data_IF_979298966084
#
_entry.id   IF_979298966084
#
_cell.length_a   1.000
_cell.length_b   1.000
_cell.length_c   1.000
_cell.angle_alpha   90.00
_cell.angle_beta   90.00
_cell.angle_gamma   90.00
#
_symmetry.space_group_name_H-M   'P 1'
#
loop_
_entity.id
_entity.type
_entity.pdbx_description
1 polymer ?
#
# COMPACT_ATOMS: atom_id res chain seq x y z
N UNK A 1 40.02 9.99 -8.68
CA UNK A 1 39.59 10.16 -9.77
C UNK A 1 40.15 8.71 -10.94
N UNK A 2 41.57 8.84 -10.65
CA UNK A 2 42.43 7.59 -11.76
C UNK A 2 41.52 5.87 -10.44
N UNK A 3 41.67 5.98 -9.50
CA UNK A 3 41.19 4.62 -8.78
C UNK A 3 39.73 4.11 -9.13
N UNK A 4 38.47 5.58 -9.39
CA UNK A 4 37.45 5.22 -9.78
C UNK A 4 36.88 4.82 -11.08
N UNK A 5 37.50 5.22 -11.86
CA UNK A 5 38.15 4.85 -13.85
C UNK A 5 38.56 2.99 -13.62
N UNK A 6 39.56 3.08 -12.56
CA UNK A 6 40.12 1.81 -12.66
C UNK A 6 39.08 0.61 -12.33
N UNK A 7 38.22 1.02 -11.25
CA UNK A 7 37.56 -0.07 -10.91
C UNK A 7 36.54 -0.23 -11.55
N UNK A 8 35.73 0.90 -12.24
CA UNK A 8 34.29 0.63 -13.25
C UNK A 8 34.70 0.41 -14.46
N UNK A 9 36.32 0.61 -15.04
CA UNK A 9 36.71 -0.50 -16.06
C UNK A 9 37.33 -2.25 -16.10
N UNK A 10 37.83 -2.23 -14.75
CA UNK A 10 37.68 -3.57 -14.28
C UNK A 10 36.63 -4.11 -14.18
N UNK A 11 35.10 -3.59 -13.69
CA UNK A 11 33.99 -4.33 -13.63
C UNK A 11 33.08 -4.67 -14.89
N UNK A 12 33.00 -3.88 -15.82
CA UNK A 12 32.77 -3.58 -17.10
C UNK A 12 33.92 -4.84 -18.04
N UNK A 13 34.80 -5.36 -17.91
CA UNK A 13 36.02 -6.10 -19.10
C UNK A 13 36.09 -7.66 -17.96
N UNK A 14 35.32 -7.79 -16.50
CA UNK A 14 35.11 -9.43 -16.40
C UNK A 14 34.17 -9.45 -15.76
N UNK A 15 32.71 -9.34 -16.33
CA UNK A 15 31.46 -9.86 -16.68
C UNK A 15 31.55 -10.81 -16.86
N UNK A 16 32.32 -11.95 -16.36
CA UNK A 16 31.69 -13.34 -16.89
C UNK A 16 30.04 -14.02 -17.11
N UNK A 17 29.20 -13.69 -16.15
CA UNK A 17 28.14 -14.42 -15.77
C UNK A 17 26.95 -13.44 -16.48
N UNK A 18 27.30 -12.20 -17.29
CA UNK A 18 26.72 -11.38 -17.84
C UNK A 18 25.69 -10.55 -17.14
N UNK A 19 24.80 -9.93 -17.81
CA UNK A 19 23.96 -8.79 -17.29
C UNK A 19 23.02 -9.19 -15.84
N UNK A 20 22.67 -8.31 -15.08
CA UNK A 20 21.85 -8.42 -13.84
C UNK A 20 21.24 -7.33 -13.89
N UNK A 21 20.13 -7.46 -13.63
CA UNK A 21 19.03 -5.92 -13.11
C UNK A 21 19.08 -5.92 -11.43
N UNK A 22 19.26 -5.47 -11.12
CA UNK A 22 19.33 -4.74 -9.44
C UNK A 22 18.06 -4.01 -9.50
N UNK A 23 17.14 -3.99 -8.41
CA UNK A 23 15.96 -3.08 -7.59
C UNK A 23 17.06 -1.67 -6.45
N UNK A 24 16.97 -0.89 -7.33
CA UNK A 24 18.06 -0.22 -6.60
C UNK A 24 17.31 1.27 -5.90
N UNK A 25 17.36 1.10 -4.48
CA UNK A 25 16.83 2.21 -4.27
C UNK A 25 18.10 3.65 -3.95
N UNK A 26 19.05 3.70 -4.02
CA UNK A 26 20.07 5.04 -3.73
C UNK A 26 20.48 4.70 -2.38
N UNK A 27 19.94 3.34 -1.63
CA UNK A 27 20.52 3.83 0.12
C UNK A 27 21.33 2.63 0.05
N UNK A 28 22.10 2.53 1.70
CA UNK A 28 23.24 1.95 1.83
C UNK A 28 23.07 0.60 1.18
N UNK A 29 22.40 0.05 1.61
CA UNK A 29 22.12 -1.55 0.75
C UNK A 29 22.29 -2.08 -0.53
N UNK A 30 21.52 -1.03 -1.26
CA UNK A 30 20.94 -1.07 -2.36
C UNK A 30 22.59 -0.96 -3.19
N UNK A 31 23.58 0.45 -2.65
CA UNK A 31 24.70 1.03 -2.98
C UNK A 31 26.36 -0.21 -3.08
N UNK A 32 26.01 -0.95 -1.29
CA UNK A 32 26.54 -2.08 -1.05
C UNK A 32 26.64 -3.22 -2.75
N UNK A 33 25.09 -3.77 -2.80
CA UNK A 33 25.00 -4.15 -3.68
C UNK A 33 25.82 -4.08 -4.92
N UNK A 34 25.81 -3.39 -5.91
CA UNK A 34 26.54 -2.77 -6.89
C UNK A 34 27.98 -3.15 -7.37
N UNK A 35 29.03 -2.93 -6.41
CA UNK A 35 30.34 -3.10 -6.21
C UNK A 35 30.57 -5.22 -5.88
N UNK A 36 29.76 -5.18 -4.65
CA UNK A 36 29.50 -6.99 -5.05
C UNK A 36 29.08 -7.79 -5.63
N UNK A 37 28.64 -7.10 -5.99
CA UNK A 37 27.69 -8.31 -7.12
C UNK A 37 29.00 -8.26 -8.82
N UNK A 38 29.83 -7.10 -8.73
CA UNK A 38 30.41 -6.87 -9.92
C UNK A 38 31.83 -8.24 -9.65
N UNK A 39 31.76 -7.25 -8.18
CA UNK A 39 32.94 -8.68 -7.80
C UNK A 39 33.05 -10.09 -7.96
N UNK A 40 31.37 -10.53 -8.23
CA UNK A 40 30.76 -11.79 -8.71
C UNK A 40 30.75 -11.91 -10.17
N UNK A 41 31.33 -11.04 -10.35
CA UNK A 41 31.53 -11.27 -12.16
C UNK A 41 30.15 -10.68 -12.95
N UNK A 42 29.43 -10.15 -12.56
CA UNK A 42 28.19 -9.30 -12.79
C UNK A 42 28.41 -7.82 -13.76
N UNK A 43 27.80 -8.02 -14.99
CA UNK A 43 27.47 -6.37 -15.20
C UNK A 43 25.81 -5.79 -14.42
N UNK A 44 25.98 -5.16 -13.81
CA UNK A 44 25.19 -4.62 -13.07
C UNK A 44 24.52 -3.42 -13.41
N UNK A 45 23.34 -3.70 -14.21
CA UNK A 45 22.05 -2.72 -13.97
C UNK A 45 21.23 -2.20 -13.40
N UNK A 46 21.00 -0.84 -12.77
CA UNK A 46 20.43 -0.29 -11.90
C UNK A 46 18.83 0.02 -12.43
N UNK A 47 17.87 -0.49 -11.43
CA UNK A 47 16.84 -0.08 -11.93
C UNK A 47 16.08 0.76 -10.70
N UNK A 48 15.68 1.91 -10.73
CA UNK A 48 14.85 2.54 -10.03
C UNK A 48 13.42 3.13 -10.26
N UNK A 49 12.53 2.35 -9.28
CA UNK A 49 11.09 2.51 -9.82
C UNK A 49 10.31 3.45 -9.19
N UNK A 50 10.10 4.73 -9.75
CA UNK A 50 9.21 5.85 -9.37
C UNK A 50 7.74 5.48 -8.90
N UNK A 51 7.29 5.34 -7.88
CA UNK A 51 6.02 4.67 -7.25
C UNK A 51 5.19 6.15 -6.36
N UNK A 52 5.85 7.09 -6.97
CA UNK A 52 5.18 8.50 -6.14
C UNK A 52 5.84 9.03 -5.23
N UNK A 53 7.11 8.59 -4.62
CA UNK A 53 7.09 8.81 -3.08
C UNK A 53 8.44 9.74 -3.13
N UNK A 54 9.05 10.19 -4.64
CA UNK A 54 10.09 10.84 -4.27
C UNK A 54 10.10 11.97 -5.38
N UNK A 55 11.62 13.27 -4.93
CA UNK A 55 11.27 14.34 -5.71
C UNK A 55 12.22 13.97 -6.54
N UNK A 56 12.20 15.04 -7.77
CA UNK A 56 13.61 15.24 -8.94
C UNK A 56 14.71 15.91 -8.73
N UNK A 57 14.22 16.04 -7.48
CA UNK A 57 15.87 15.96 -6.83
C UNK A 57 16.64 15.36 -6.17
N UNK A 58 15.72 14.00 -5.65
CA UNK A 58 15.92 13.04 -5.09
C UNK A 58 16.15 11.42 -6.33
N UNK A 59 15.97 11.79 -7.08
CA UNK A 59 15.76 10.78 -8.25
C UNK A 59 16.86 11.10 -9.22
N UNK A 60 17.29 12.64 -8.74
CA UNK A 60 18.96 12.67 -9.35
C UNK A 60 20.15 12.05 -8.64
N UNK A 61 19.77 12.74 -7.16
CA UNK A 61 21.00 11.83 -6.58
C UNK A 61 20.58 10.26 -6.98
N UNK A 62 19.60 9.40 -6.77
CA UNK A 62 19.81 8.29 -7.33
C UNK A 62 20.46 7.54 -8.22
N UNK A 63 20.57 8.76 -9.18
CA UNK A 63 21.22 8.75 -10.44
C UNK A 63 22.65 8.64 -10.60
N UNK A 64 23.00 9.56 -9.68
CA UNK A 64 24.47 9.96 -9.60
C UNK A 64 25.36 8.68 -8.67
N UNK A 65 24.23 8.28 -7.39
CA UNK A 65 24.48 7.52 -6.73
C UNK A 65 24.71 6.09 -7.44
N UNK A 66 23.63 5.81 -8.17
CA UNK A 66 24.47 4.35 -9.22
C UNK A 66 25.56 5.10 -10.22
N UNK A 67 25.53 5.03 -10.61
CA UNK A 67 26.86 5.77 -11.45
C UNK A 67 27.79 5.96 -10.74
N UNK A 68 28.19 6.68 -9.23
CA UNK A 68 29.44 6.32 -8.76
C UNK A 68 29.64 4.83 -7.80
N UNK A 69 28.47 4.35 -7.67
CA UNK A 69 29.25 3.05 -6.91
C UNK A 69 29.42 2.06 -8.45
N UNK A 70 29.43 2.20 -9.71
CA UNK A 70 30.34 1.49 -10.64
C UNK A 70 28.84 0.97 -11.40
N UNK A 71 27.77 1.04 -11.19
CA UNK A 71 26.42 0.20 -12.18
C UNK A 71 26.88 0.61 -13.37
N UNK A 72 26.53 -0.23 -14.50
CA UNK A 72 26.85 -0.40 -15.82
C UNK A 72 26.09 0.70 -16.39
N UNK A 73 24.78 0.32 -16.16
CA UNK A 73 23.61 1.44 -16.86
C UNK A 73 22.90 1.54 -15.58
N UNK A 74 21.75 2.96 -15.58
CA UNK A 74 21.00 3.19 -14.77
C UNK A 74 19.44 2.80 -15.35
N UNK A 75 18.15 2.79 -15.05
CA UNK A 75 16.58 2.67 -15.33
C UNK A 75 16.33 3.25 -14.58
N UNK A 76 14.83 4.25 -15.10
CA UNK A 76 13.71 5.24 -13.96
C UNK A 76 12.93 4.23 -14.87
N UNK A 77 12.10 4.06 -13.85
CA UNK A 77 10.60 3.93 -14.25
C UNK A 77 9.72 4.77 -13.54
N UNK A 78 8.81 5.53 -14.41
CA UNK A 78 7.60 6.19 -13.80
C UNK A 78 6.64 5.32 -13.84
N UNK A 79 6.43 4.50 -12.69
CA UNK A 79 5.16 3.37 -12.09
C UNK A 79 4.25 4.08 -11.24
N UNK A 80 3.75 5.21 -11.49
CA UNK A 80 2.88 6.37 -10.29
C UNK A 80 1.36 5.64 -11.03
N UNK A 81 1.02 5.94 -12.38
CA UNK A 81 -0.47 5.61 -12.82
C UNK A 81 -0.40 3.79 -12.89
N UNK A 82 0.65 3.31 -13.01
CA UNK A 82 0.73 1.01 -12.93
C UNK A 82 0.30 0.98 -11.36
N UNK A 83 0.94 1.85 -10.40
CA UNK A 83 1.01 1.23 -8.91
C UNK A 83 -0.85 1.21 -8.43
N UNK A 84 -1.59 2.82 -9.62
CA UNK A 84 -2.90 3.24 -9.22
C UNK A 84 -3.33 2.12 -9.79
N UNK A 85 -3.23 1.80 -11.26
CA UNK A 85 -4.16 1.39 -11.85
C UNK A 85 -4.46 -0.42 -11.28
N UNK A 86 -3.16 -0.94 -11.36
CA UNK A 86 -3.16 -2.13 -10.22
C UNK A 86 -3.27 -2.82 -8.70
N UNK A 87 -3.36 -1.38 -8.08
CA UNK A 87 -3.57 -1.60 -6.72
C UNK A 87 -4.00 -0.84 -6.14
N UNK A 88 -3.88 0.48 -6.27
CA UNK A 88 -4.80 1.26 -5.03
C UNK A 88 -6.43 1.55 -5.52
N UNK A 89 -6.66 1.43 -7.05
CA UNK A 89 -7.74 1.73 -7.38
C UNK A 89 -9.03 0.75 -6.10
N UNK A 90 -8.17 -0.64 -6.19
CA UNK A 90 -8.80 -1.63 -5.43
C UNK A 90 -8.49 -1.65 -4.07
N UNK A 91 -7.61 -1.22 -3.34
CA UNK A 91 -7.43 -0.35 -1.86
C UNK A 91 -8.89 0.45 -1.95
N UNK A 92 -8.89 1.18 -2.73
CA UNK A 92 -10.27 2.53 -2.66
C UNK A 92 -11.39 1.82 -2.94
N UNK A 93 -11.37 1.56 -3.52
CA UNK A 93 -12.87 0.01 -4.33
C UNK A 93 -12.99 -0.80 -3.15
N UNK A 94 -12.08 -1.19 -2.16
CA UNK A 94 -12.34 -2.42 -1.31
C UNK A 94 -12.16 -2.03 0.49
N UNK A 95 -12.40 -0.83 -0.01
CA UNK A 95 -11.82 -0.20 1.39
C UNK A 95 -11.20 -0.66 2.31
N UNK A 96 -10.06 -1.03 1.66
CA UNK A 96 -9.07 -1.49 2.70
C UNK A 96 -7.90 -1.42 3.42
N UNK A 97 -8.50 -1.86 4.79
CA UNK A 97 -7.95 -1.17 5.66
C UNK A 97 -6.71 -2.46 6.67
N UNK A 98 -5.65 -2.49 6.82
CA UNK A 98 -5.40 -3.78 7.66
C UNK A 98 -5.50 -3.47 9.37
N UNK A 99 -6.24 -3.83 9.84
CA UNK A 99 -6.52 -4.10 11.30
C UNK A 99 -6.80 -2.58 11.45
N UNK A 100 -7.83 -2.40 10.74
CA UNK A 100 -9.25 -1.38 10.49
C UNK A 100 -8.26 0.62 10.47
N UNK A 101 -7.13 0.29 10.49
CA UNK A 101 -6.30 1.12 10.68
C UNK A 101 -5.45 1.78 9.74
N UNK A 102 -4.62 0.70 9.21
CA UNK A 102 -3.34 0.90 8.22
C UNK A 102 -3.88 0.57 6.83
N UNK A 103 -3.48 1.96 6.01
CA UNK A 103 -4.19 1.20 4.47
C UNK A 103 -3.09 0.88 3.20
N UNK A 104 -1.87 0.12 3.79
CA UNK A 104 -0.93 -0.66 3.42
C UNK A 104 -0.03 0.55 2.25
N UNK A 105 0.32 1.69 2.95
CA UNK A 105 0.93 2.39 2.14
C UNK A 105 2.21 1.95 1.06
N UNK A 106 3.09 0.86 1.63
CA UNK A 106 4.06 0.15 0.90
C UNK A 106 4.01 -1.08 0.55
N UNK A 107 3.02 -1.85 0.66
CA UNK A 107 3.19 -3.49 0.17
C UNK A 107 2.81 -3.65 -1.52
N UNK A 108 1.75 -2.83 -1.84
CA UNK A 108 1.58 -2.71 -3.48
C UNK A 108 2.24 -2.27 -4.26
N UNK A 109 3.17 -0.86 -3.41
CA UNK A 109 4.54 -0.38 -3.99
C UNK A 109 5.76 -1.37 -4.81
N UNK A 110 5.87 -2.06 -3.46
CA UNK A 110 6.94 -3.53 -3.73
C UNK A 110 6.52 -4.84 -5.06
N UNK A 111 5.29 -4.86 -4.90
CA UNK A 111 4.82 -5.73 -5.97
C UNK A 111 5.15 -5.58 -7.29
N UNK A 112 5.00 -3.92 -7.70
CA UNK A 112 5.16 -3.34 -8.96
C UNK A 112 6.65 -2.98 -9.03
N UNK A 113 7.32 -2.77 -7.86
CA UNK A 113 8.77 -2.70 -8.04
C UNK A 113 9.07 -4.06 -8.87
N UNK A 114 9.05 -4.95 -8.40
CA UNK A 114 9.28 -6.32 -8.98
C UNK A 114 8.81 -6.75 -10.24
N UNK A 115 7.99 -6.52 -10.36
CA UNK A 115 7.07 -6.20 -11.82
C UNK A 115 8.01 -5.44 -13.24
N UNK A 116 8.25 -4.25 -12.83
CA UNK A 116 9.47 -3.45 -13.29
C UNK A 116 10.53 -3.99 -13.45
N UNK A 117 11.00 -4.38 -12.52
CA UNK A 117 12.21 -5.10 -12.47
C UNK A 117 12.34 -5.93 -13.22
N UNK A 118 11.98 -6.71 -13.27
CA UNK A 118 11.65 -7.99 -14.29
C UNK A 118 11.51 -7.56 -15.39
N UNK A 119 10.46 -6.84 -15.82
CA UNK A 119 10.17 -6.08 -17.53
C UNK A 119 11.36 -5.28 -17.75
N UNK A 120 12.31 -4.93 -16.96
CA UNK A 120 13.67 -4.17 -17.38
C UNK A 120 15.03 -5.26 -17.45
N UNK A 121 14.67 -6.50 -16.70
CA UNK A 121 15.76 -7.59 -17.02
C UNK A 121 15.42 -8.30 -18.23
N UNK A 122 14.31 -8.72 -18.58
CA UNK A 122 14.10 -9.39 -19.69
C UNK A 122 14.45 -8.36 -21.32
N UNK A 123 14.17 -7.46 -21.01
CA UNK A 123 14.89 -6.03 -21.96
C UNK A 123 16.35 -6.14 -22.03
N UNK A 124 16.68 -6.36 -21.40
CA UNK A 124 18.53 -6.43 -21.22
C UNK A 124 18.92 -7.59 -21.44
N UNK A 125 18.34 -8.28 -21.81
CA UNK A 125 18.65 -10.37 -22.02
C UNK A 125 19.48 -10.25 -20.11
N UNK A 126 18.53 -10.05 -19.10
CA UNK A 126 19.51 -10.06 -17.84
C UNK A 126 19.03 -11.63 -17.57
N UNK A 127 20.63 -12.38 -16.55
CA UNK A 127 20.59 -13.77 -16.37
C UNK A 127 20.04 -13.90 -14.68
N UNK A 128 19.77 -12.52 -14.38
CA UNK A 128 19.52 -12.84 -13.10
C UNK A 128 19.04 -11.28 -12.35
N UNK A 129 18.09 -11.38 -11.82
CA UNK A 129 17.90 -10.12 -11.10
C UNK A 129 17.96 -10.32 -9.24
N UNK A 130 18.13 -8.95 -8.92
CA UNK A 130 18.68 -8.86 -7.96
C UNK A 130 18.24 -7.58 -6.40
N UNK A 131 18.28 -8.31 -5.77
CA UNK A 131 17.15 -6.93 -4.95
C UNK A 131 18.24 -6.67 -3.05
N UNK A 132 18.09 -5.69 -2.45
CA UNK A 132 19.33 -5.37 -1.04
C UNK A 132 18.49 -5.54 0.36
N UNK A 133 17.09 -6.13 -0.01
CA UNK A 133 16.55 -6.53 0.95
C UNK A 133 17.01 -7.06 1.98
N UNK A 134 16.72 -6.93 3.46
CA UNK A 134 17.39 -7.91 4.58
C UNK A 134 16.24 -9.25 4.87
N UNK A 135 17.00 -10.31 5.49
CA UNK A 135 16.16 -11.23 5.67
C UNK A 135 14.97 -10.94 7.04
N UNK A 136 15.27 -10.08 7.58
CA UNK A 136 13.94 -9.61 8.85
C UNK A 136 12.53 -9.25 8.28
N UNK A 137 12.45 -8.70 6.87
CA UNK A 137 11.37 -7.93 6.72
C UNK A 137 10.21 -8.60 5.40
N UNK A 138 9.08 -7.94 5.67
CA UNK A 138 8.65 -8.26 4.53
C UNK A 138 9.02 -8.27 3.44
N UNK A 139 9.90 -7.19 2.93
CA UNK A 139 10.49 -6.54 1.85
C UNK A 139 10.81 -8.26 0.77
N UNK A 140 12.01 -8.64 1.47
CA UNK A 140 12.58 -9.74 0.80
C UNK A 140 11.32 -10.62 0.01
N UNK A 141 10.13 -10.74 1.04
CA UNK A 141 9.24 -11.91 0.58
C UNK A 141 8.49 -11.57 -0.26
N UNK A 142 7.87 -10.53 -0.77
CA UNK A 142 7.46 -9.61 -1.87
C UNK A 142 8.02 -10.15 -3.20
N UNK A 143 9.45 -9.18 -2.96
CA UNK A 143 10.21 -9.39 -4.26
C UNK A 143 10.59 -11.01 -4.48
N UNK A 144 11.01 -11.67 -3.30
CA UNK A 144 11.22 -13.25 -3.68
C UNK A 144 9.96 -13.67 -4.44
N UNK A 145 9.07 -13.70 -4.12
CA UNK A 145 7.44 -14.45 -4.41
C UNK A 145 7.30 -13.92 -5.64
N UNK A 146 6.98 -12.46 -5.91
CA UNK A 146 6.95 -11.94 -7.26
C UNK A 146 7.80 -12.47 -8.14
N UNK A 147 9.27 -12.16 -8.25
CA UNK A 147 10.13 -12.83 -9.10
C UNK A 147 10.23 -14.03 -9.31
N UNK A 148 9.73 -15.08 -8.35
CA UNK A 148 9.61 -16.31 -8.61
C UNK A 148 8.64 -16.89 -9.69
N UNK A 149 7.05 -16.00 -9.37
CA UNK A 149 6.18 -16.30 -10.29
C UNK A 149 6.32 -15.35 -11.45
N UNK A 150 7.10 -14.42 -11.44
CA UNK A 150 7.02 -13.54 -12.74
C UNK A 150 8.15 -13.93 -13.86
N UNK A 151 9.34 -14.18 -13.47
CA UNK A 151 10.59 -14.79 -13.90
C UNK A 151 11.13 -15.99 -13.51
N UNK A 152 10.71 -17.04 -13.51
CA UNK A 152 11.49 -18.44 -12.66
C UNK A 152 12.65 -18.63 -13.79
N UNK A 153 12.73 -18.12 -14.86
CA UNK A 153 14.16 -18.10 -15.39
C UNK A 153 14.93 -17.75 -15.36
N UNK A 154 15.03 -16.83 -14.03
CA UNK A 154 15.99 -15.90 -14.06
C UNK A 154 16.56 -16.39 -12.56
N UNK A 155 17.99 -15.75 -12.70
CA UNK A 155 18.69 -16.42 -10.97
C UNK A 155 18.20 -15.24 -10.11
N UNK A 156 17.73 -15.40 -8.59
CA UNK A 156 17.61 -14.36 -8.15
C UNK A 156 18.51 -13.84 -7.05
N UNK A 157 19.48 -13.04 -6.93
CA UNK A 157 20.21 -12.93 -5.81
C UNK A 157 20.45 -11.47 -5.27
N UNK A 158 20.41 -11.79 -3.54
CA UNK A 158 20.11 -11.19 -2.67
C UNK A 158 21.81 -11.12 -1.74
N UNK A 159 22.44 -10.45 -1.92
CA UNK A 159 23.63 -10.31 -1.23
C UNK A 159 23.52 -9.93 0.49
N UNK A 160 22.60 -8.89 0.25
CA UNK A 160 22.38 -8.47 1.78
C UNK A 160 21.89 -9.80 2.91
N UNK A 161 21.13 -9.87 2.07
CA UNK A 161 20.64 -11.86 3.12
C UNK A 161 20.87 -12.49 3.10
N UNK A 162 21.76 -12.94 2.16
CA UNK A 162 22.55 -14.15 1.89
C UNK A 162 23.99 -14.16 2.33
N UNK A 163 24.46 -12.63 2.75
CA UNK A 163 25.31 -13.13 3.49
C UNK A 163 25.63 -12.59 4.89
N UNK A 164 24.32 -12.02 5.40
CA UNK A 164 24.15 -11.39 6.79
C UNK A 164 24.70 -10.07 6.68
N UNK A 165 24.79 -9.14 5.79
CA UNK A 165 25.77 -7.59 6.18
C UNK A 165 24.93 -7.11 6.70
N UNK A 166 25.49 -6.32 7.97
CA UNK A 166 25.27 -5.88 8.47
C UNK A 166 25.17 -4.39 8.58
N UNK A 167 24.87 -3.09 8.98
CA UNK A 167 24.84 -1.77 8.47
C UNK A 167 26.54 -1.30 8.29
N UNK A 168 27.17 -1.43 9.33
CA UNK A 168 28.76 -1.33 9.77
C UNK A 168 29.08 -1.92 8.82
N UNK A 169 28.91 -3.17 8.21
CA UNK A 169 30.26 -3.87 7.38
C UNK A 169 29.38 -3.24 5.89
N UNK A 170 28.24 -2.94 5.62
CA UNK A 170 28.09 -2.31 4.38
C UNK A 170 28.81 -0.94 4.07
N UNK A 171 28.78 -0.25 5.06
CA UNK A 171 29.62 0.99 4.97
C UNK A 171 31.34 0.90 5.14
N UNK A 172 31.77 -0.18 5.66
CA UNK A 172 33.32 -0.49 5.97
C UNK A 172 33.58 -0.71 4.54
N UNK A 173 33.00 -1.91 3.47
CA UNK A 173 32.84 -1.95 2.12
C UNK A 173 33.21 -1.24 1.55
N UNK A 174 31.98 -0.03 1.21
CA UNK A 174 32.14 1.06 0.46
C UNK A 174 33.24 2.02 0.67
N UNK A 175 33.67 2.77 2.05
CA UNK A 175 35.00 3.11 1.89
C UNK A 175 36.01 2.67 2.10
N UNK A 176 36.43 0.86 1.92
CA UNK A 176 37.07 0.39 1.53
C UNK A 176 37.79 0.53 0.24
N UNK A 177 36.79 0.81 -0.96
CA UNK A 177 36.51 0.73 -2.05
C UNK A 177 36.71 2.09 -2.76
N UNK A 178 36.77 2.95 -2.05
CA UNK A 178 36.77 4.97 -1.81
C UNK A 178 35.27 4.77 -2.54
N UNK A 179 34.24 4.33 -2.75
CA UNK A 179 33.37 4.74 -3.06
C UNK A 179 31.98 5.47 -2.57
N UNK A 180 31.20 6.45 -2.47
CA UNK A 180 30.12 7.04 -1.62
C UNK A 180 29.21 5.83 -0.80
N UNK A 181 29.19 6.57 0.55
CA UNK A 181 28.63 6.13 1.05
C UNK A 181 27.23 6.86 1.26
N UNK A 182 26.03 6.53 0.83
CA UNK A 182 24.78 7.19 0.63
C UNK A 182 24.87 7.93 2.49
N UNK A 183 24.35 9.35 2.43
CA UNK A 183 24.34 10.05 3.45
C UNK A 183 23.57 8.94 4.63
N UNK A 184 23.67 9.44 6.31
CA UNK A 184 23.05 8.48 6.61
C UNK A 184 21.77 8.85 6.87
N UNK A 185 20.55 7.63 6.18
CA UNK A 185 19.38 7.97 6.91
C UNK A 185 19.20 8.09 8.51
N UNK A 186 18.36 8.89 9.35
CA UNK A 186 18.05 8.72 9.99
C UNK A 186 18.10 7.56 10.92
N UNK A 187 17.51 7.72 12.12
CA UNK A 187 16.95 6.51 13.61
C UNK A 187 15.85 5.60 12.51
N UNK A 188 15.12 6.32 11.36
CA UNK A 188 14.15 5.06 10.81
C UNK A 188 14.41 4.89 9.47
N UNK A 189 14.03 3.78 9.05
CA UNK A 189 13.84 3.41 7.98
C UNK A 189 12.56 3.97 6.87
N UNK A 190 12.19 4.77 6.47
CA UNK A 190 11.41 5.42 5.76
C UNK A 190 11.08 5.06 4.80
N UNK A 191 9.65 4.82 4.04
CA UNK A 191 9.45 4.02 2.56
C UNK A 191 7.98 5.01 2.26
N UNK A 192 8.14 5.67 0.99
CA UNK A 192 7.64 6.42 0.69
C UNK A 192 6.68 6.00 -0.34
N UNK A 193 5.88 6.27 -0.83
CA UNK A 193 5.17 6.21 -2.04
C UNK A 193 3.61 6.98 -2.52
N UNK A 194 3.03 6.56 -3.73
CA UNK A 194 1.50 7.74 -4.13
C UNK A 194 0.21 7.32 -3.30
N UNK A 195 0.85 6.07 -2.26
CA UNK A 195 -0.43 5.83 -1.32
C UNK A 195 -0.17 5.99 0.06
N UNK A 196 1.32 6.56 0.54
CA UNK A 196 1.29 7.18 1.92
C UNK A 196 2.79 6.62 2.52
N UNK A 197 3.48 7.25 3.61
CA UNK A 197 4.59 6.68 4.29
C UNK A 197 4.69 5.90 5.07
N UNK A 198 5.39 4.85 5.61
CA UNK A 198 5.62 4.59 6.54
C UNK A 198 7.03 4.22 7.13
N UNK A 199 7.16 4.56 8.62
CA UNK A 199 8.14 4.60 9.44
C UNK A 199 8.38 3.12 10.35
N UNK A 200 9.78 2.76 10.59
CA UNK A 200 10.28 1.95 11.44
C UNK A 200 11.72 1.32 11.20
N UNK A 201 12.20 1.43 13.10
CA UNK A 201 12.55 1.73 13.54
C UNK A 201 12.86 2.14 14.76
N UNK A 202 13.79 2.68 15.58
CA UNK A 202 14.07 3.39 16.64
C UNK A 202 12.71 3.02 17.74
N UNK A 203 11.68 4.32 17.85
CA UNK A 203 10.79 4.31 19.05
C UNK A 203 9.99 2.92 18.57
N UNK A 204 9.44 2.43 17.44
CA UNK A 204 8.59 1.45 17.16
C UNK A 204 9.18 0.12 17.74
N UNK A 205 10.33 -0.27 17.76
CA UNK A 205 10.50 -1.36 18.67
C UNK A 205 10.38 -1.52 20.05
N UNK A 206 9.64 -0.11 20.86
CA UNK A 206 8.75 -0.50 22.15
C UNK A 206 7.72 -0.05 22.27
N UNK A 207 6.41 -0.91 22.07
CA UNK A 207 5.23 -0.89 22.04
C UNK A 207 4.29 -0.21 23.31
N UNK A 208 5.49 0.67 24.28
CA UNK A 208 4.99 1.63 25.02
C UNK A 208 5.23 2.74 24.74
N UNK A 209 6.65 3.29 24.20
CA UNK A 209 7.36 4.49 23.50
C UNK A 209 6.16 4.87 22.56
N UNK A 210 5.72 6.54 22.83
CA UNK A 210 5.22 7.08 21.88
C UNK A 210 5.57 7.59 20.75
N UNK A 211 5.26 7.92 19.86
CA UNK A 211 5.85 8.50 18.30
C UNK A 211 6.66 10.02 18.78
N UNK A 212 7.50 10.49 18.33
CA UNK A 212 7.93 11.53 17.95
C UNK A 212 6.72 12.70 17.44
N UNK A 213 6.58 14.12 18.50
CA UNK A 213 5.57 14.78 18.16
C UNK A 213 5.13 15.04 17.27
N UNK A 214 6.25 15.62 16.23
CA UNK A 214 6.46 15.94 14.77
C UNK A 214 5.91 14.84 13.73
N UNK A 215 5.42 13.41 14.09
CA UNK A 215 5.21 12.73 13.28
C UNK A 215 3.76 12.21 14.28
N UNK A 216 2.88 13.03 14.76
CA UNK A 216 1.55 12.55 15.63
C UNK A 216 0.68 13.96 15.42
N UNK A 217 1.53 14.96 15.64
CA UNK A 217 0.66 16.25 15.68
C UNK A 217 0.56 17.35 14.75
N UNK A 218 -0.60 17.47 14.17
CA UNK A 218 -0.82 18.16 13.01
C UNK A 218 0.79 19.65 13.26
N UNK A 219 0.70 20.29 12.29
CA UNK A 219 1.69 21.37 12.00
C UNK A 219 0.98 22.63 12.62
N UNK A 220 1.82 23.61 13.32
CA UNK A 220 1.38 24.75 14.25
C UNK A 220 0.83 25.55 13.63
N UNK A 221 1.47 25.43 12.19
CA UNK A 221 0.77 26.40 10.98
C UNK A 221 -0.99 26.01 10.05
N UNK A 222 -1.71 24.66 11.01
CA UNK A 222 -2.60 24.32 10.07
C UNK A 222 -3.57 24.56 9.89
N UNK A 223 -4.14 24.94 8.50
CA UNK A 223 -5.26 25.78 8.43
C UNK A 223 -5.98 25.63 9.23
N UNK A 224 -7.42 26.86 8.86
CA UNK A 224 -8.20 26.87 9.48
C UNK A 224 -9.42 25.58 8.41
N UNK A 225 -10.21 25.07 9.39
CA UNK A 225 -11.67 24.21 8.81
C UNK A 225 -11.73 24.66 7.47
N UNK A 226 -11.71 23.81 6.77
CA UNK A 226 -12.68 23.90 5.14
C UNK A 226 -13.30 22.86 4.98
N UNK A 227 -14.21 23.11 4.12
CA UNK A 227 -15.06 21.55 3.18
C UNK A 227 -14.00 21.28 2.13
N UNK A 228 -14.19 20.17 1.44
CA UNK A 228 -13.73 19.51 0.13
C UNK A 228 -14.92 19.13 -0.40
N UNK A 229 -15.17 18.59 -1.67
CA UNK A 229 -16.23 17.79 -2.41
C UNK A 229 -15.59 16.75 -3.43
N UNK A 230 -15.35 15.29 -3.09
CA UNK A 230 -14.89 14.87 -4.18
C UNK A 230 -15.74 14.28 -4.57
N UNK A 231 -15.97 14.18 -6.16
CA UNK A 231 -16.46 13.36 -7.08
C UNK A 231 -16.19 11.86 -7.22
N UNK A 232 -17.04 10.77 -7.47
CA UNK A 232 -17.03 9.46 -7.72
C UNK A 232 -17.66 9.26 -9.03
N UNK A 233 -16.82 8.37 -9.73
CA UNK A 233 -17.45 7.17 -10.72
C UNK A 233 -17.14 6.23 -10.42
N UNK A 234 -18.33 4.84 -10.21
CA UNK A 234 -17.90 3.87 -10.35
C UNK A 234 -16.87 3.42 -9.15
N UNK A 235 -17.29 3.81 -7.90
CA UNK A 235 -16.46 3.62 -6.96
C UNK A 235 -14.78 4.38 -7.27
N UNK A 236 -14.41 5.32 -8.20
CA UNK A 236 -13.37 6.08 -7.94
C UNK A 236 -13.13 7.21 -8.29
N UNK A 237 -12.31 7.86 -7.39
CA UNK A 237 -12.36 9.79 -7.43
C UNK A 237 -11.95 9.95 -8.84
N UNK A 238 -12.64 10.92 -9.18
CA UNK A 238 -13.09 11.68 -10.28
C UNK A 238 -12.28 13.00 -10.59
N UNK A 239 -12.61 13.78 -9.54
CA UNK A 239 -12.49 15.35 -9.40
C UNK A 239 -12.60 15.60 -7.90
N UNK A 240 -12.13 16.78 -7.41
CA UNK A 240 -11.05 17.47 -6.38
C UNK A 240 -12.17 19.06 -6.69
N UNK A 241 -13.10 19.42 -5.61
CA UNK A 241 -13.61 20.60 -5.67
C UNK A 241 -14.01 21.39 -7.21
N UNK A 242 -14.50 20.12 -7.87
CA UNK A 242 -15.12 20.89 -9.23
C UNK A 242 -13.83 20.63 -10.28
N UNK A 243 -12.42 20.31 -9.78
CA UNK A 243 -11.58 20.09 -11.00
C UNK A 243 -11.13 18.62 -11.35
N UNK A 244 -11.11 18.62 -12.25
CA UNK A 244 -11.16 17.26 -12.78
C UNK A 244 -9.91 16.54 -12.57
N UNK A 245 -9.21 15.36 -12.21
CA UNK A 245 -8.02 14.84 -11.86
C UNK A 245 -7.48 13.44 -12.16
N UNK A 246 -6.68 13.34 -12.77
CA UNK A 246 -6.62 11.83 -12.88
C UNK A 246 -6.07 11.29 -11.79
N UNK A 247 -6.42 9.87 -11.28
CA UNK A 247 -6.09 8.91 -10.44
C UNK A 247 -4.97 9.55 -9.89
N UNK A 248 -3.45 9.18 -9.66
CA UNK A 248 -2.22 9.48 -9.72
C UNK A 248 -2.41 10.91 -9.05
N UNK A 249 -2.85 11.80 -10.06
CA UNK A 249 -3.16 13.42 -9.55
C UNK A 249 -3.44 13.86 -8.11
N UNK A 250 -5.12 12.78 -8.36
CA UNK A 250 -5.70 13.37 -7.32
C UNK A 250 -5.53 13.11 -5.98
N UNK A 251 -4.85 11.86 -6.03
CA UNK A 251 -3.97 11.17 -5.00
C UNK A 251 -3.06 12.21 -4.04
N UNK A 252 -2.04 12.63 -5.66
CA UNK A 252 -1.07 13.40 -4.72
C UNK A 252 -1.69 14.89 -4.41
N UNK A 253 -2.58 15.44 -5.08
CA UNK A 253 -3.77 16.65 -3.76
C UNK A 253 -3.65 16.47 -3.00
N UNK A 254 -4.52 15.43 -2.63
CA UNK A 254 -5.34 14.74 -1.34
C UNK A 254 -3.74 14.87 -0.16
N UNK A 255 -3.10 13.96 -0.85
CA UNK A 255 -1.81 13.71 -0.17
C UNK A 255 -0.82 15.16 0.48
N UNK A 256 -1.12 16.25 -0.02
CA UNK A 256 -0.53 17.36 0.13
C UNK A 256 -1.43 18.14 0.98
N UNK A 257 -3.01 18.49 0.51
CA UNK A 257 -3.53 18.80 1.70
C UNK A 257 -3.64 17.89 2.90
N UNK A 258 -3.77 17.33 3.23
CA UNK A 258 -3.59 15.75 4.10
C UNK A 258 -2.41 16.16 5.01
N UNK A 259 -1.32 16.49 4.53
CA UNK A 259 0.10 16.63 4.85
C UNK A 259 -0.12 18.26 5.62
N UNK A 260 -0.61 18.92 4.95
CA UNK A 260 -0.87 20.68 5.56
C UNK A 260 -1.98 20.38 6.78
N UNK A 261 -2.91 19.78 6.79
CA UNK A 261 -3.54 19.60 8.16
C UNK A 261 -2.99 18.58 8.71
N UNK A 262 -1.74 17.84 8.80
CA UNK A 262 -1.52 16.64 9.42
C UNK A 262 -2.17 15.85 10.12
N UNK A 263 -3.46 15.17 8.47
CA UNK A 263 -4.01 14.16 8.44
C UNK A 263 -3.85 13.03 8.38
N UNK A 264 -4.21 11.90 8.78
CA UNK A 264 -3.35 10.44 8.39
C UNK A 264 -1.88 9.88 8.84
N UNK A 265 -2.28 10.28 9.93
CA UNK A 265 -1.12 9.51 11.01
C UNK A 265 -1.22 8.82 12.06
N UNK A 266 -0.59 7.80 12.00
CA UNK A 266 -1.01 6.37 12.82
C UNK A 266 0.18 5.31 13.12
N UNK A 267 -0.57 4.87 13.69
CA UNK A 267 0.39 3.85 14.40
C UNK A 267 -0.26 2.24 13.94
N UNK A 268 0.56 1.47 13.37
CA UNK A 268 0.03 -0.12 13.36
C UNK A 268 0.70 -1.11 13.81
N UNK A 269 0.06 -2.24 14.66
CA UNK A 269 0.77 -3.18 15.12
C UNK A 269 0.11 -4.82 14.35
N UNK A 270 1.08 -5.86 13.84
CA UNK A 270 0.56 -6.01 12.99
C UNK A 270 1.75 -7.29 12.95
N UNK A 271 0.93 -8.38 12.18
CA UNK A 271 2.42 -9.30 11.80
C UNK A 271 3.02 -9.43 10.31
N UNK A 272 3.78 -9.53 10.70
CA UNK A 272 5.35 -9.97 9.51
C UNK A 272 4.79 -11.17 8.31
N UNK A 273 4.50 -11.34 7.51
CA UNK A 273 4.59 -12.45 6.31
C UNK A 273 5.48 -14.09 7.03
N UNK A 274 6.26 -13.76 8.02
CA UNK A 274 7.18 -14.68 8.64
C UNK A 274 6.21 -14.98 10.09
N UNK A 275 5.10 -14.18 10.85
CA UNK A 275 4.84 -14.61 11.61
C UNK A 275 4.89 -13.27 12.45
N UNK A 276 6.23 -12.51 12.57
CA UNK A 276 6.82 -11.68 13.47
C UNK A 276 5.86 -10.37 14.02
N UNK A 277 5.58 -10.32 15.41
CA UNK A 277 5.01 -9.06 15.47
C UNK A 277 6.06 -7.71 15.15
N UNK A 278 4.95 -6.86 14.75
CA UNK A 278 5.86 -5.79 14.32
C UNK A 278 4.95 -4.73 14.36
N UNK A 279 6.08 -3.25 14.53
CA UNK A 279 5.14 -2.05 14.84
C UNK A 279 5.60 -0.88 13.96
N UNK A 280 4.78 -0.27 13.40
CA UNK A 280 5.03 0.84 12.20
C UNK A 280 4.30 2.29 12.44
N UNK A 281 4.70 3.53 12.18
CA UNK A 281 4.24 4.07 12.13
C UNK A 281 3.80 4.82 10.82
N UNK A 282 2.67 5.69 10.42
CA UNK A 282 2.64 6.00 9.06
C UNK A 282 2.03 6.91 9.14
N UNK A 283 1.97 7.38 7.80
CA UNK A 283 1.03 8.81 7.16
C UNK A 283 0.70 8.73 5.80
N UNK A 284 -0.97 8.50 5.79
CA UNK A 284 -1.42 8.19 4.70
C UNK A 284 -2.65 8.77 4.49
N UNK A 285 -3.04 10.38 4.85
CA UNK A 285 -3.82 11.23 4.64
C UNK A 285 -4.78 10.97 3.28
N UNK A 286 -4.38 10.94 2.71
CA UNK A 286 -5.08 11.00 1.34
C UNK A 286 -5.56 9.79 1.14
N UNK A 287 -5.15 8.14 1.70
CA UNK A 287 -5.47 6.86 1.59
C UNK A 287 -6.60 6.97 2.35
N UNK A 288 -6.71 7.44 3.56
CA UNK A 288 -7.64 7.42 4.39
C UNK A 288 -8.58 7.62 4.51
N UNK A 289 -8.68 8.94 4.12
CA UNK A 289 -9.49 10.54 3.28
C UNK A 289 -10.23 9.49 2.24
N UNK A 290 -9.97 8.96 1.06
CA UNK A 290 -10.27 8.57 0.29
C UNK A 290 -11.11 7.19 0.75
N UNK A 291 -11.10 6.38 1.35
CA UNK A 291 -11.22 5.05 1.69
C UNK A 291 -12.64 5.62 2.80
N UNK A 292 -12.52 6.62 3.63
CA UNK A 292 -13.64 6.91 4.78
C UNK A 292 -14.53 7.39 3.90
N UNK A 293 -14.18 8.57 3.08
CA UNK A 293 -15.20 9.22 2.44
C UNK A 293 -15.96 8.43 0.81
N UNK A 294 -15.41 6.92 0.66
CA UNK A 294 -15.63 6.06 -0.18
C UNK A 294 -16.76 5.02 0.39
N UNK A 295 -16.69 4.83 1.45
CA UNK A 295 -17.26 3.96 2.71
C UNK A 295 -18.67 4.34 2.75
N UNK A 296 -18.62 6.01 2.93
CA UNK A 296 -19.83 6.46 3.29
C UNK A 296 -20.72 6.81 1.70
N UNK A 297 -20.04 6.73 0.51
CA UNK A 297 -21.03 6.90 -0.56
C UNK A 297 -21.48 5.51 -0.99
N UNK A 298 -20.91 4.49 -0.29
CA UNK A 298 -20.69 2.64 -0.91
C UNK A 298 -22.49 2.72 0.05
N UNK A 299 -22.28 3.10 1.41
CA UNK A 299 -23.78 3.12 2.73
C UNK A 299 -24.61 3.51 1.97
N UNK A 300 -25.06 4.66 0.92
CA UNK A 300 -26.11 5.33 0.44
C UNK A 300 -26.41 4.42 -0.86
N UNK A 301 -25.86 3.58 -1.60
CA UNK A 301 -25.83 2.63 -2.47
C UNK A 301 -26.13 1.50 -2.63
N UNK A 302 -25.31 0.75 -1.83
CA UNK A 302 -24.79 -0.87 -1.60
C UNK A 302 -26.43 -1.50 -0.88
N UNK A 303 -26.79 -2.46 -0.69
CA UNK A 303 -27.16 -3.25 0.23
C UNK A 303 -25.97 -4.23 1.09
N UNK A 304 -26.59 -4.16 1.96
CA UNK A 304 -26.03 -4.68 3.60
C UNK A 304 -25.58 -5.76 2.98
N UNK A 305 -25.96 -7.20 2.22
CA UNK A 305 -25.18 -7.90 1.66
C UNK A 305 -24.46 -7.91 1.12
N UNK A 306 -24.23 -6.76 0.07
CA UNK A 306 -22.62 -6.33 -1.18
C UNK A 306 -21.85 -5.82 -0.45
N UNK A 307 -22.54 -4.72 0.87
CA UNK A 307 -21.12 -4.47 1.82
C UNK A 307 -20.73 -5.54 2.36
N UNK A 308 -21.46 -6.28 3.03
CA UNK A 308 -20.80 -7.32 3.84
C UNK A 308 -20.03 -8.26 3.23
N UNK A 309 -19.91 -8.74 2.51
CA UNK A 309 -19.39 -9.80 1.42
C UNK A 309 -18.11 -8.69 1.06
N UNK A 310 -17.97 -7.56 -0.11
CA UNK A 310 -17.18 -6.81 -0.56
C UNK A 310 -16.09 -6.15 0.64
N UNK A 311 -16.47 -5.88 2.21
CA UNK A 311 -15.60 -5.85 3.34
C UNK A 311 -14.75 -6.71 3.70
N UNK A 312 -15.40 -8.70 3.71
CA UNK A 312 -14.42 -9.35 4.32
C UNK A 312 -13.54 -9.33 2.60
N UNK A 313 -14.15 -9.69 1.89
CA UNK A 313 -12.96 -10.26 0.54
C UNK A 313 -11.99 -8.79 1.05
N UNK A 314 -12.22 -7.27 0.77
CA UNK A 314 -11.40 -6.83 0.71
C UNK A 314 -10.15 -6.70 1.56
N UNK A 315 -10.96 -6.93 2.92
CA UNK A 315 -9.95 -7.63 4.26
C UNK A 315 -8.80 -8.09 3.59
N UNK A 316 -9.30 -9.86 3.03
CA UNK A 316 -8.70 -11.00 2.49
C UNK A 316 -7.55 -10.43 1.90
N UNK A 317 -7.85 -9.56 0.78
CA UNK A 317 -7.44 -8.90 -0.50
C UNK A 317 -6.13 -8.57 -0.19
N UNK A 318 -5.78 -7.25 1.21
CA UNK A 318 -5.13 -6.54 1.59
C UNK A 318 -4.18 -7.70 2.37
N UNK A 319 -4.65 -8.38 3.22
CA UNK A 319 -3.99 -9.23 3.57
C UNK A 319 -3.30 -9.81 2.72
N UNK A 320 -3.27 -11.07 1.86
CA UNK A 320 -3.05 -11.38 0.90
C UNK A 320 -1.99 -10.34 0.24
N UNK A 321 -1.90 -8.97 -0.15
CA UNK A 321 -0.99 -8.23 -0.87
C UNK A 321 0.06 -7.91 0.04
N UNK A 322 -0.60 -7.53 1.27
CA UNK A 322 0.52 -7.51 2.20
C UNK A 322 1.63 -8.73 2.58
N UNK A 323 1.11 -9.73 2.26
CA UNK A 323 2.50 -11.09 2.49
C UNK A 323 2.69 -11.15 0.92
N UNK A 324 2.74 -10.38 0.12
CA UNK A 324 3.42 -10.79 -1.22
C UNK A 324 2.67 -11.93 -2.39
N UNK A 325 1.56 -12.12 -1.70
CA UNK A 325 0.48 -13.12 -2.64
C UNK A 325 -0.45 -12.39 -3.49
N UNK A 326 0.12 -11.71 -4.34
CA UNK A 326 -0.92 -10.87 -4.95
C UNK A 326 -0.74 -11.69 -6.37
N UNK A 327 -0.17 -12.42 -6.90
CA UNK A 327 -0.10 -13.30 -7.98
C UNK A 327 -0.99 -14.62 -7.30
N UNK A 328 -1.81 -14.22 -6.36
CA UNK A 328 -2.71 -15.77 -6.57
C UNK A 328 -4.03 -15.68 -7.19
N UNK A 329 -4.91 -16.70 -8.09
CA UNK A 329 -5.65 -16.38 -8.82
C UNK A 329 -6.83 -15.74 -8.03
N UNK A 330 -7.07 -16.34 -6.70
CA UNK A 330 -8.06 -15.53 -6.10
C UNK A 330 -8.30 -14.29 -5.71
N UNK A 331 -7.18 -13.59 -6.13
CA UNK A 331 -7.50 -11.80 -6.20
C UNK A 331 -7.73 -11.71 -7.11
N UNK A 332 -7.73 -12.27 -8.04
CA UNK A 332 -8.27 -11.71 -9.52
C UNK A 332 -9.93 -11.83 -9.66
N UNK A 333 -10.45 -12.98 -8.75
CA UNK A 333 -11.81 -13.39 -8.60
C UNK A 333 -12.07 -11.93 -7.51
N UNK A 334 -11.55 -11.47 -6.54
CA UNK A 334 -12.36 -10.22 -5.30
C UNK A 334 -12.00 -9.10 -6.33
N UNK A 335 -11.05 -8.36 -7.73
CA UNK A 335 -10.61 -7.60 -7.90
C UNK A 335 -12.38 -8.05 -8.87
N UNK A 336 -12.86 -8.73 -9.26
CA UNK A 336 -13.70 -8.93 -10.35
C UNK A 336 -14.98 -8.52 -9.01
N UNK A 337 -15.49 -9.28 -8.22
CA UNK A 337 -16.32 -8.91 -7.38
C UNK A 337 -16.29 -7.36 -7.31
N UNK A 338 -15.13 -7.23 -6.24
CA UNK A 338 -15.35 -5.51 -6.11
C UNK A 338 -15.63 -4.55 -7.28
N UNK A 339 -15.10 -4.49 -8.05
CA UNK A 339 -15.58 -3.91 -9.72
C UNK A 339 -17.10 -4.03 -10.09
N UNK A 340 -17.65 -5.32 -9.53
CA UNK A 340 -18.56 -5.59 -10.23
C UNK A 340 -19.96 -4.56 -8.82
N UNK A 341 -19.19 -4.57 -7.66
CA UNK A 341 -20.06 -3.85 -6.93
C UNK A 341 -20.26 -2.28 -6.79
N UNK A 342 -19.16 -1.76 -7.54
CA UNK A 342 -19.08 -0.31 -7.58
C UNK A 342 -19.34 0.21 -8.65
N UNK A 343 -20.59 -0.79 -9.53
CA UNK A 343 -21.03 -0.32 -10.97
C UNK A 343 -21.89 1.02 -10.95
N UNK A 344 -22.19 0.97 -9.66
CA UNK A 344 -23.47 2.22 -8.90
C UNK A 344 -22.74 3.53 -8.46
N UNK A 345 -21.66 3.21 -7.75
CA UNK A 345 -21.23 3.84 -6.58
C UNK A 345 -20.84 5.35 -7.14
N UNK A 346 -21.46 5.83 -7.54
CA UNK A 346 -21.52 7.65 -8.29
C UNK A 346 -21.86 8.27 -7.88
N UNK A 347 -21.31 9.75 -7.37
CA UNK A 347 -22.06 10.40 -6.67
C UNK A 347 -21.15 11.58 -6.14
N UNK A 348 -21.14 12.12 -5.02
CA UNK A 348 -20.29 13.12 -4.27
C UNK A 348 -20.41 13.04 -2.88
N UNK A 349 -19.05 13.49 -2.33
CA UNK A 349 -19.14 13.16 -0.92
C UNK A 349 -17.84 14.54 -0.63
N UNK A 350 -18.55 15.54 0.45
CA UNK A 350 -18.43 16.39 1.26
C UNK A 350 -17.59 16.03 2.21
N UNK A 351 -16.96 16.37 2.12
CA UNK A 351 -15.70 16.15 3.39
C UNK A 351 -14.90 17.65 4.20
N UNK A 352 -14.87 17.80 5.54
CA UNK A 352 -14.47 18.74 6.32
C UNK A 352 -13.21 18.20 6.94
N UNK A 353 -12.29 18.90 6.16
CA UNK A 353 -10.90 18.79 7.13
C UNK A 353 -10.87 19.58 7.93
N UNK A 354 -9.88 19.74 9.38
CA UNK A 354 -9.41 20.45 10.41
C UNK A 354 -8.25 20.21 10.88
N UNK A 355 -7.37 20.67 11.43
CA UNK A 355 -5.75 20.01 11.62
C UNK A 355 -5.74 19.04 12.52
N UNK A 356 -5.26 17.86 12.63
CA UNK A 356 -5.49 16.40 12.98
C UNK A 356 -6.90 15.26 12.41
N UNK A 357 -7.51 15.86 12.11
CA UNK A 357 -8.68 15.25 11.55
C UNK A 357 -9.49 15.74 10.16
N UNK A 358 -10.07 14.53 9.75
CA UNK A 358 -11.42 14.34 8.72
C UNK A 358 -12.65 14.31 9.19
N UNK A 359 -13.36 14.68 8.40
CA UNK A 359 -15.12 14.58 8.83
C UNK A 359 -15.93 14.01 7.40
N UNK A 360 -16.37 13.38 7.02
CA UNK A 360 -17.84 13.35 6.23
C UNK A 360 -18.57 13.91 6.40
N UNK A 361 -19.42 15.06 5.85
CA UNK A 361 -20.36 15.68 6.10
C UNK A 361 -21.57 15.57 5.77
N UNK A 362 -20.94 14.86 4.13
CA UNK A 362 -22.54 15.20 3.27
C UNK A 362 -22.03 14.43 2.04
N UNK A 363 -23.41 13.03 1.77
CA UNK A 363 -23.25 11.86 0.70
C UNK A 363 -24.40 12.22 -0.42
N UNK A 364 -24.06 12.23 -1.52
CA UNK A 364 -25.08 11.86 -2.62
C UNK A 364 -24.70 11.34 -3.62
N UNK A 365 -26.06 11.10 -4.42
CA UNK A 365 -25.68 9.80 -5.49
C UNK A 365 -26.82 9.84 -6.24
N UNK A 366 -27.20 9.84 -7.38
CA UNK A 366 -28.20 9.36 -8.36
C UNK A 366 -29.10 7.97 -8.15
N UNK A 367 -27.66 7.39 -7.51
CA UNK A 367 -28.11 5.76 -7.20
C UNK A 367 -28.90 5.68 -5.63
N UNK A 368 -29.37 6.96 -4.85
CA UNK A 368 -29.62 6.51 -3.46
C UNK A 368 -30.48 5.52 -3.53
N UNK A 369 -30.21 4.75 -2.43
CA UNK A 369 -31.35 4.05 -1.63
C UNK A 369 -32.14 4.56 -0.76
N UNK A 370 -31.65 5.26 -0.06
CA UNK A 370 -32.53 6.35 1.03
C UNK A 370 -33.54 7.44 -0.40
N UNK A 371 -35.14 6.97 0.52
CA UNK A 371 -35.87 7.64 -0.41
C UNK A 371 -36.49 8.09 0.76
N UNK A 372 -36.88 8.94 0.85
CA UNK A 372 -37.72 9.96 1.95
C UNK A 372 -39.06 9.91 1.50
N UNK A 373 -39.52 9.27 0.42
CA UNK A 373 -40.97 9.63 -0.60
C UNK A 373 -40.82 7.97 0.00
N UNK A 374 -40.49 7.24 -0.01
CA UNK A 374 -40.99 5.59 0.67
C UNK A 374 -41.14 5.42 2.01
N UNK A 375 -40.27 6.00 2.93
CA UNK A 375 -39.86 5.62 4.45
C UNK A 375 -38.62 6.28 4.49
N UNK A 376 -38.78 6.80 5.89
CA UNK A 376 -38.13 7.67 6.92
C UNK A 376 -37.57 7.43 8.24
N UNK A 377 -36.39 6.80 8.27
CA UNK A 377 -35.88 5.94 9.25
C UNK A 377 -36.88 6.72 10.84
N UNK A 378 -37.36 5.48 11.29
CA UNK A 378 -37.78 5.98 12.85
C UNK A 378 -39.15 6.51 12.73
N UNK A 379 -39.43 7.44 11.71
CA UNK A 379 -40.60 8.35 11.53
C UNK A 379 -42.00 7.40 10.40
N UNK A 380 -41.60 7.76 9.15
CA UNK A 380 -42.71 7.02 8.57
C UNK A 380 -42.02 5.77 7.73
N UNK A 381 -43.50 4.88 7.30
CA UNK A 381 -42.77 4.07 6.30
C UNK A 381 -44.53 3.60 5.02
N UNK A 382 -44.12 3.53 4.64
CA UNK A 382 -45.37 3.01 3.16
C UNK A 382 -45.25 1.95 2.44
N UNK A 383 -44.31 1.01 2.93
CA UNK A 383 -43.95 -0.09 2.33
C UNK A 383 -44.73 -1.46 2.57
N UNK A 384 -44.96 -1.18 4.29
CA UNK A 384 -45.52 -2.25 4.87
C UNK A 384 -46.27 -2.04 5.89
N UNK A 385 -47.42 -2.61 6.83
CA UNK A 385 -47.88 -1.97 7.89
C UNK A 385 -47.12 -2.95 9.24
N UNK A 386 -47.84 -2.07 10.47
CA UNK A 386 -47.61 -2.87 11.68
C UNK A 386 -48.19 -4.44 11.63
N UNK A 387 -49.12 -4.77 11.24
CA UNK A 387 -49.50 -6.40 11.21
C UNK A 387 -48.37 -6.88 10.77
N UNK A 388 -47.70 -6.61 9.10
CA UNK A 388 -46.73 -7.17 8.45
C UNK A 388 -45.42 -7.29 9.08
N UNK A 389 -45.23 -6.62 9.51
CA UNK A 389 -43.58 -5.86 10.07
C UNK A 389 -43.36 -6.74 11.70
N UNK A 390 -45.16 -7.05 12.75
CA UNK A 390 -44.99 -7.75 13.76
C UNK A 390 -45.12 -9.59 12.91
N UNK A 391 -45.77 -9.70 12.03
CA UNK A 391 -45.35 -11.12 11.28
C UNK A 391 -44.26 -11.59 11.27
N UNK A 392 -43.63 -10.81 10.78
CA UNK A 392 -42.06 -10.28 9.91
C UNK A 392 -41.11 -10.77 11.38
N UNK A 393 -41.41 -10.23 11.96
CA UNK A 393 -40.35 -10.19 13.75
C UNK A 393 -40.43 -11.50 14.50
N UNK A 394 -42.08 -12.11 14.13
CA UNK A 394 -42.10 -13.85 14.94
C UNK A 394 -41.42 -14.53 14.08
N UNK A 395 -41.53 -14.48 12.80
CA UNK A 395 -40.80 -15.33 11.81
C UNK A 395 -39.48 -15.14 12.30
N UNK A 396 -38.40 -14.09 11.72
CA UNK A 396 -37.20 -13.66 12.14
C UNK A 396 -36.87 -14.06 13.55
N UNK A 397 -37.55 -14.40 14.25
CA UNK A 397 -37.35 -14.85 16.02
C UNK A 397 -37.16 -15.99 15.95
N UNK A 398 -37.57 -17.03 14.82
CA UNK A 398 -37.63 -18.50 15.17
C UNK A 398 -36.01 -19.66 15.33
N UNK A 399 -35.37 -18.82 14.68
CA UNK A 399 -33.97 -19.37 14.48
C UNK A 399 -33.33 -19.34 15.99
N UNK A 400 -33.33 -18.01 16.38
CA UNK A 400 -32.80 -17.51 18.04
C UNK A 400 -33.40 -18.17 19.16
N UNK A 401 -35.36 -18.53 18.75
CA UNK A 401 -36.24 -19.02 19.81
C UNK A 401 -35.91 -20.55 19.91
N UNK A 402 -35.40 -21.62 18.50
CA UNK A 402 -35.09 -23.04 18.88
C UNK A 402 -33.60 -22.94 19.42
N UNK A 403 -32.71 -22.06 18.68
CA UNK A 403 -31.39 -22.10 19.44
C UNK A 403 -31.51 -21.81 21.25
N UNK A 404 -31.94 -20.91 21.78
CA UNK A 404 -32.35 -20.91 23.03
C UNK A 404 -32.96 -22.47 23.89
N UNK A 405 -34.00 -22.39 23.32
CA UNK A 405 -34.69 -23.61 23.88
C UNK A 405 -33.97 -25.17 23.27
N UNK A 406 -32.89 -25.16 22.78
CA UNK A 406 -32.07 -26.35 22.63
C UNK A 406 -30.90 -26.11 23.78
N UNK A 407 -30.48 -24.90 23.48
CA UNK A 407 -29.48 -24.75 25.04
C UNK A 407 -30.55 -24.93 26.59
N UNK A 408 -31.61 -24.76 26.73
CA UNK A 408 -32.46 -25.21 27.86
C UNK A 408 -32.67 -26.32 28.18
N UNK A 409 -32.51 -27.20 27.23
CA UNK A 409 -32.99 -28.66 27.34
C UNK A 409 -34.31 -28.84 27.42
N UNK A 410 -34.84 -28.28 27.27
CA UNK A 410 -36.11 -27.86 27.10
C UNK A 410 -37.24 -28.74 25.87
N UNK A 411 -36.35 -29.66 25.23
CA UNK A 411 -36.63 -30.29 24.29
C UNK A 411 -37.81 -31.64 24.75
N UNK A 412 -39.02 -31.08 24.81
CA UNK A 412 -40.58 -31.45 25.41
C UNK A 412 -40.21 -32.90 24.49
N UNK A 413 -40.07 -34.04 25.15
CA UNK A 413 -40.31 -35.14 24.64
C UNK A 413 -41.59 -35.19 24.09
N UNK A 414 -41.96 -35.89 22.12
CA UNK A 414 -43.22 -35.50 21.68
C UNK A 414 -43.61 -37.04 22.42
N UNK A 415 -43.91 -37.55 23.37
CA UNK A 415 -44.99 -39.13 23.06
C UNK A 415 -46.12 -39.16 22.31
N UNK A 416 -45.55 -40.14 21.63
CA UNK A 416 -46.52 -40.69 20.81
C UNK A 416 -48.05 -40.17 21.16
#
# INVERSE_FOLDING_TARGET
MRARLKFAYLCIMQSSRGPLALAFSGGLDTSYCVPRLAEDGWAVHTVYVDTGGSTPEERAAIRRQAGAVGAASHHEIDARDLVYDRFVRFLIQGNVLRGEVYPLSVAAERTQQALSVVETARALGARAVAHGSTGAGNDQIRFDVALRVLAPELEIVTPIRDLGIKREQAIAYLERLGLPVPAKAGAYSINRGLWGTTWGGGWTHDTWAGPPAELVDPPADAPASREIVLAWERGLPVALDGAALAGPGLVAALGDLSEAYGIGRGIHVGETALGIKGRIGFEAGAALLLIGAHRELEKLVLTKWQTFWKDQLGRFYGDRLHEGQYFDPSLRDIEALITSSQARVTGETRVRLAPGRFQVVGTRSPHSMMDTSVATYGEENRLWTGDEARAFARVAAVPSLLAARAADGTRKSSSS
#
